data_IF_935381169669
#
_entry.id   IF_935381169669
#
_cell.length_a   1.000
_cell.length_b   1.000
_cell.length_c   1.000
_cell.angle_alpha   90.00
_cell.angle_beta   90.00
_cell.angle_gamma   90.00
#
_symmetry.space_group_name_H-M   'P 1'
#
loop_
_entity.id
_entity.type
_entity.pdbx_description
1 polymer ?
#
# COMPACT_ATOMS: atom_id res chain seq x y z
N UNK A 1 11.83 -18.73 -11.94
CA UNK A 1 10.44 -18.10 -11.79
C UNK A 1 10.70 -16.72 -12.16
N UNK A 2 9.89 -15.97 -13.06
CA UNK A 2 10.41 -14.68 -13.38
C UNK A 2 10.17 -13.70 -12.39
N UNK A 3 10.82 -12.55 -12.00
CA UNK A 3 10.63 -11.97 -11.18
C UNK A 3 10.01 -10.69 -11.14
N UNK A 4 8.59 -10.86 -11.13
CA UNK A 4 7.71 -9.65 -11.52
C UNK A 4 8.06 -9.21 -10.15
N UNK A 5 8.60 -8.02 -9.62
CA UNK A 5 9.51 -7.36 -8.81
C UNK A 5 9.00 -7.46 -7.29
N UNK A 6 9.53 -7.32 -6.50
CA UNK A 6 8.87 -6.81 -4.94
C UNK A 6 8.48 -5.59 -4.92
N UNK A 7 8.11 -5.30 -6.01
CA UNK A 7 7.50 -3.50 -6.47
C UNK A 7 6.33 -3.66 -6.62
N UNK A 8 5.20 -2.72 -5.81
CA UNK A 8 4.25 -2.02 -6.19
C UNK A 8 3.82 -0.86 -6.36
N UNK A 9 3.47 -0.48 -7.31
CA UNK A 9 3.05 0.85 -7.91
C UNK A 9 1.50 0.93 -7.40
N UNK A 10 0.75 1.81 -6.68
CA UNK A 10 -0.33 1.72 -6.42
C UNK A 10 -1.28 2.77 -6.71
N UNK A 11 -0.43 3.39 -7.61
CA UNK A 11 -1.60 4.96 -7.67
C UNK A 11 -1.76 5.77 -6.78
N UNK A 12 -3.46 5.87 -7.40
CA UNK A 12 -3.87 7.01 -5.74
C UNK A 12 -4.57 6.33 -4.62
N UNK A 13 -4.38 4.71 -4.60
CA UNK A 13 -5.04 3.58 -4.16
C UNK A 13 -4.16 4.22 -2.37
N UNK A 14 -2.78 4.20 -2.89
CA UNK A 14 -1.88 4.51 -1.64
C UNK A 14 -1.50 5.52 -1.23
N UNK A 15 -1.02 6.44 -0.46
CA UNK A 15 -0.33 7.65 -0.17
C UNK A 15 0.76 7.16 1.06
N UNK A 16 1.78 7.92 1.04
CA UNK A 16 2.48 7.89 2.13
C UNK A 16 2.44 9.21 3.13
N UNK A 17 2.67 9.17 3.99
CA UNK A 17 3.15 10.78 4.69
C UNK A 17 4.96 10.53 5.22
N UNK A 18 5.24 11.42 5.16
CA UNK A 18 6.93 11.22 6.08
C UNK A 18 6.51 11.28 7.36
N UNK A 19 7.55 9.61 8.25
CA UNK A 19 7.23 9.09 9.14
C UNK A 19 6.23 8.78 9.93
N UNK A 20 5.24 8.22 8.89
CA UNK A 20 4.19 7.70 8.72
C UNK A 20 4.16 6.30 8.24
N UNK A 21 3.27 4.92 8.53
CA UNK A 21 2.70 3.76 8.16
C UNK A 21 2.12 4.47 6.52
N UNK A 22 2.18 3.45 5.59
CA UNK A 22 1.22 3.80 4.34
C UNK A 22 -0.21 3.70 4.52
N UNK A 23 -0.94 4.43 3.87
CA UNK A 23 -2.09 4.48 4.25
C UNK A 23 -3.31 4.72 2.74
N UNK A 24 -4.31 3.48 2.52
CA UNK A 24 -4.94 3.46 1.73
C UNK A 24 -6.27 4.45 2.03
N UNK A 25 -6.38 5.15 0.65
CA UNK A 25 -7.58 6.33 0.66
C UNK A 25 -8.65 5.59 0.64
N UNK A 26 -9.75 6.22 1.33
CA UNK A 26 -10.99 5.84 1.66
C UNK A 26 -11.48 5.83 0.34
N UNK A 27 -12.51 5.16 0.07
CA UNK A 27 -13.23 5.30 -0.35
C UNK A 27 -14.93 4.82 -0.31
N UNK A 28 -15.93 5.48 -1.42
CA UNK A 28 -17.43 5.24 -0.82
C UNK A 28 -18.10 4.03 -0.31
N UNK A 29 -16.76 2.58 -0.82
CA UNK A 29 -17.46 1.47 -0.83
C UNK A 29 -16.46 0.77 0.22
N UNK A 30 -17.07 0.43 1.32
CA UNK A 30 -16.23 0.25 2.97
C UNK A 30 -15.73 -1.42 2.72
N UNK A 31 -16.52 -1.88 2.06
CA UNK A 31 -16.39 -3.59 2.07
C UNK A 31 -15.19 -3.80 1.10
N UNK A 32 -15.72 -3.44 -0.21
CA UNK A 32 -14.46 -3.15 -0.99
C UNK A 32 -13.21 -2.50 -0.40
N UNK A 33 -13.13 -1.74 0.29
CA UNK A 33 -11.59 -1.19 0.96
C UNK A 33 -11.39 -2.67 1.85
N UNK A 34 -12.24 -2.88 2.51
CA UNK A 34 -11.95 -4.48 3.63
C UNK A 34 -10.97 -5.11 2.95
N UNK A 35 -11.64 -5.71 1.87
CA UNK A 35 -10.75 -6.66 0.48
C UNK A 35 -9.60 -6.21 0.19
N UNK A 36 -9.34 -5.04 -0.34
CA UNK A 36 -8.55 -4.15 -0.85
C UNK A 36 -7.24 -4.27 0.40
N UNK A 37 -7.49 -3.57 1.41
CA UNK A 37 -6.76 -3.59 2.53
C UNK A 37 -6.13 -5.61 3.26
N UNK A 38 -7.05 -6.14 3.13
CA UNK A 38 -6.56 -7.70 3.59
C UNK A 38 -5.35 -7.53 2.05
N UNK A 39 -5.62 -7.87 1.05
CA UNK A 39 -5.25 -8.39 -0.28
C UNK A 39 -3.43 -7.80 0.41
N UNK A 40 -3.71 -5.91 -0.02
CA UNK A 40 -2.40 -5.39 0.28
C UNK A 40 -1.29 -5.90 1.41
N UNK A 41 -1.62 -6.23 2.53
CA UNK A 41 -1.55 -6.67 4.07
C UNK A 41 -0.33 -8.11 3.48
N UNK A 42 -1.27 -8.76 2.84
CA UNK A 42 -0.41 -10.12 2.50
C UNK A 42 0.46 -10.24 1.56
N UNK A 43 0.73 -9.04 0.73
CA UNK A 43 1.52 -9.18 0.08
C UNK A 43 3.08 -8.80 0.55
N UNK A 44 4.05 -10.00 -0.46
CA UNK A 44 5.04 -9.78 -0.19
C UNK A 44 5.96 -8.88 -1.15
N UNK A 45 5.52 -7.89 -0.35
CA UNK A 45 6.43 -5.97 -1.38
C UNK A 45 7.79 -5.55 -0.57
N UNK A 46 8.71 -5.09 -1.16
CA UNK A 46 9.61 -4.49 -0.95
C UNK A 46 10.05 -2.97 -1.07
N UNK A 47 9.29 -2.59 -2.26
CA UNK A 47 9.88 -1.31 -2.82
C UNK A 47 8.07 -0.69 -3.23
N UNK A 48 7.61 -0.10 -2.40
CA UNK A 48 6.30 0.42 -2.28
C UNK A 48 6.66 1.67 -3.47
N UNK A 49 5.64 2.21 -4.15
CA UNK A 49 5.49 3.57 -5.26
C UNK A 49 4.51 3.77 -5.23
N UNK A 50 3.93 5.02 -4.25
CA UNK A 50 2.58 5.47 -3.74
C UNK A 50 2.51 6.60 -4.60
N UNK A 51 0.94 6.73 -5.23
CA UNK A 51 0.32 7.54 -6.40
C UNK A 51 0.44 9.13 -5.27
N UNK A 52 0.92 9.29 -4.01
CA UNK A 52 1.55 10.66 -3.32
C UNK A 52 2.11 10.32 -2.22
N UNK A 53 3.17 11.08 -2.19
CA UNK A 53 4.35 10.97 -0.97
C UNK A 53 5.68 10.30 -1.87
N UNK A 54 6.22 9.82 -0.70
CA UNK A 54 7.62 9.38 -1.06
C UNK A 54 7.64 7.91 -1.22
N UNK A 55 8.56 7.18 -2.13
CA UNK A 55 8.29 6.03 -2.24
C UNK A 55 9.07 4.94 -1.08
N UNK A 56 8.63 3.50 -0.47
CA UNK A 56 9.18 3.01 0.65
C UNK A 56 10.63 1.67 -0.04
N UNK A 57 11.29 1.67 0.46
CA UNK A 57 11.74 0.65 0.34
C UNK A 57 12.10 0.20 1.70
N UNK A 58 11.68 -0.82 2.10
CA UNK A 58 11.12 -2.01 3.63
C UNK A 58 10.82 -3.54 2.77
N UNK A 59 11.20 -4.60 4.22
CA UNK A 59 10.34 -5.81 4.40
C UNK A 59 8.92 -5.42 4.90
N UNK A 60 8.06 -5.98 3.46
CA UNK A 60 6.47 -5.56 3.88
C UNK A 60 6.07 -4.68 4.37
N UNK A 61 6.45 -3.00 3.49
CA UNK A 61 6.11 -2.27 3.98
C UNK A 61 4.32 -2.26 3.95
N UNK A 62 3.65 -3.19 3.51
CA UNK A 62 2.27 -2.40 3.55
C UNK A 62 1.42 -3.22 5.16
N UNK A 63 2.32 -4.05 5.40
CA UNK A 63 2.42 -5.06 6.93
C UNK A 63 0.74 -3.89 7.65
N UNK A 64 1.29 -2.82 8.05
CA UNK A 64 0.58 -2.14 8.79
C UNK A 64 -0.53 -0.90 8.01
N UNK A 65 0.37 -0.66 6.92
CA UNK A 65 -0.98 0.25 6.30
C UNK A 65 -2.57 -0.04 7.22
N UNK A 66 -2.96 1.47 7.00
CA UNK A 66 -4.36 1.81 7.78
C UNK A 66 -5.24 2.13 6.85
N UNK A 67 -6.45 2.28 6.76
CA UNK A 67 -7.66 3.46 6.34
C UNK A 67 -7.18 4.90 6.19
N UNK A 68 -6.82 5.88 5.52
CA UNK A 68 -7.53 7.03 5.75
C UNK A 68 -9.17 7.26 5.60
N UNK A 69 -9.66 8.08 6.81
CA UNK A 69 -10.95 8.40 6.01
C UNK A 69 -11.65 9.12 5.85
#
# INVERSE_FOLDING_TARGET
>A
MLPFSYELLCGDTVITIEGAAPLLRGVANRRQLEETLGTLRSLDVNYLFPGHGRPILAKRPLENTSVDW
#
